data_IF_215540914056
#
_entry.id   IF_215540914056
#
_cell.length_a   1.000
_cell.length_b   1.000
_cell.length_c   1.000
_cell.angle_alpha   90.00
_cell.angle_beta   90.00
_cell.angle_gamma   90.00
#
_symmetry.space_group_name_H-M   'P 1'
#
loop_
_entity.id
_entity.type
_entity.pdbx_description
1 polymer ?
#
# COMPACT_ATOMS: atom_id res chain seq x y z
N UNK A 1 -9.41 -24.80 -16.51
CA UNK A 1 -8.36 -24.30 -17.30
C UNK A 1 -7.96 -22.98 -16.38
N UNK A 2 -7.18 -22.77 -15.22
CA UNK A 2 -7.32 -21.34 -14.46
C UNK A 2 -5.98 -20.47 -14.91
N UNK A 3 -6.86 -19.54 -15.42
CA UNK A 3 -5.87 -18.69 -15.72
C UNK A 3 -5.17 -18.14 -14.91
N UNK A 4 -3.81 -18.81 -15.06
CA UNK A 4 -2.95 -18.29 -14.20
C UNK A 4 -2.37 -16.59 -13.91
N UNK A 5 -2.46 -15.94 -12.94
CA UNK A 5 -2.74 -14.68 -12.61
C UNK A 5 -1.43 -14.09 -12.80
N UNK A 6 -0.46 -14.71 -13.59
CA UNK A 6 0.85 -13.86 -14.81
C UNK A 6 0.75 -13.09 -15.39
N UNK A 7 -0.80 -12.64 -16.02
CA UNK A 7 -1.58 -11.36 -16.34
C UNK A 7 -1.39 -9.93 -16.07
N UNK A 8 -1.28 -10.10 -14.64
CA UNK A 8 -1.44 -8.72 -13.33
C UNK A 8 0.28 -9.36 -12.92
N UNK A 9 1.00 -9.87 -13.01
CA UNK A 9 2.25 -9.44 -12.40
C UNK A 9 2.73 -7.81 -13.45
N UNK A 10 2.96 -6.73 -13.09
CA UNK A 10 3.54 -6.02 -13.34
C UNK A 10 4.59 -6.42 -13.98
N UNK A 11 4.12 -6.04 -15.35
CA UNK A 11 5.74 -5.84 -16.29
C UNK A 11 6.37 -4.78 -15.76
N UNK A 12 7.49 -5.18 -15.49
CA UNK A 12 8.30 -4.05 -14.76
C UNK A 12 8.03 -2.32 -15.58
N UNK A 13 7.44 -2.96 -16.70
CA UNK A 13 6.89 -1.25 -17.86
C UNK A 13 5.91 -0.80 -17.45
N UNK A 14 4.69 -1.70 -16.76
CA UNK A 14 3.15 -1.21 -16.45
C UNK A 14 3.11 -0.20 -15.08
N UNK A 15 3.87 -1.24 -13.72
CA UNK A 15 4.39 -0.22 -12.60
C UNK A 15 4.84 1.50 -12.84
N UNK A 16 6.27 1.22 -13.35
CA UNK A 16 6.57 2.30 -13.94
C UNK A 16 6.53 3.52 -14.84
N UNK A 17 5.50 2.82 -15.57
CA UNK A 17 4.66 4.28 -16.54
C UNK A 17 3.91 4.50 -15.87
N UNK A 18 2.85 3.69 -15.04
CA UNK A 18 1.91 4.56 -13.70
C UNK A 18 2.69 5.66 -12.85
N UNK A 19 3.48 4.71 -12.54
CA UNK A 19 4.46 5.63 -11.40
C UNK A 19 4.78 7.26 -12.26
N UNK A 20 5.97 6.71 -12.97
CA UNK A 20 6.28 8.14 -14.05
C UNK A 20 5.11 9.17 -14.49
N UNK A 21 3.84 8.48 -14.47
CA UNK A 21 2.69 9.10 -15.18
C UNK A 21 2.37 10.37 -14.15
N UNK A 22 2.08 9.71 -13.35
CA UNK A 22 1.51 9.83 -12.02
C UNK A 22 2.26 11.65 -11.52
N UNK A 23 3.77 11.50 -11.75
CA UNK A 23 4.85 12.42 -11.19
C UNK A 23 4.69 13.12 -12.36
N UNK A 24 5.06 12.65 -13.40
CA UNK A 24 4.25 14.05 -14.54
C UNK A 24 3.14 14.98 -14.54
N UNK A 25 1.83 14.55 -14.18
CA UNK A 25 0.81 15.30 -13.83
C UNK A 25 0.53 15.71 -12.43
N UNK A 26 1.83 15.43 -12.07
CA UNK A 26 1.92 16.08 -9.95
C UNK A 26 1.60 17.62 -10.29
N UNK A 27 1.29 17.88 -9.51
CA UNK A 27 0.71 19.79 -9.51
C UNK A 27 1.93 20.04 -8.57
N UNK A 28 2.38 19.02 -7.65
CA UNK A 28 3.48 19.48 -6.61
C UNK A 28 4.70 19.08 -6.88
N UNK A 29 4.98 18.87 -8.18
CA UNK A 29 5.93 18.46 -8.42
C UNK A 29 7.05 19.04 -9.75
N UNK A 30 8.32 19.63 -9.82
CA UNK A 30 9.05 19.87 -10.46
C UNK A 30 9.48 19.10 -11.70
N UNK A 31 9.75 19.98 -12.73
CA UNK A 31 10.67 19.34 -13.98
C UNK A 31 11.81 18.96 -13.43
N UNK A 32 12.88 19.81 -12.07
CA UNK A 32 13.45 19.42 -11.28
C UNK A 32 13.58 18.20 -10.72
N UNK A 33 12.74 18.00 -10.36
CA UNK A 33 12.26 17.28 -8.90
C UNK A 33 11.82 15.63 -9.93
N UNK A 34 11.18 15.61 -11.15
CA UNK A 34 11.03 14.67 -11.79
C UNK A 34 12.75 14.09 -13.05
N UNK A 35 13.39 15.32 -13.05
CA UNK A 35 14.99 15.14 -13.70
C UNK A 35 15.59 14.51 -12.51
N UNK A 36 15.57 14.72 -11.13
CA UNK A 36 16.07 14.21 -10.20
C UNK A 36 15.90 12.79 -9.89
N UNK A 37 14.39 11.97 -10.25
CA UNK A 37 14.07 11.08 -10.17
C UNK A 37 14.43 10.23 -10.76
N UNK A 38 14.57 10.56 -12.15
CA UNK A 38 14.71 10.13 -13.19
C UNK A 38 16.39 9.67 -13.73
N UNK A 39 16.72 10.56 -13.42
CA UNK A 39 18.25 10.67 -13.87
C UNK A 39 19.32 10.25 -12.95
N UNK A 40 18.72 10.39 -11.10
CA UNK A 40 19.34 10.04 -10.22
C UNK A 40 20.61 10.43 -9.68
N UNK A 41 21.12 11.72 -9.74
CA UNK A 41 21.84 12.97 -9.54
C UNK A 41 21.85 12.90 -8.11
N UNK A 42 21.11 12.66 -7.50
CA UNK A 42 20.76 12.70 -5.76
C UNK A 42 20.38 11.27 -4.73
N UNK A 43 21.15 11.07 -3.86
CA UNK A 43 21.29 10.02 -3.56
C UNK A 43 19.87 9.13 -2.89
N UNK A 44 19.25 8.33 -4.35
CA UNK A 44 17.57 8.28 -4.58
C UNK A 44 17.60 7.11 -3.31
N UNK A 45 16.14 6.65 -3.21
CA UNK A 45 16.19 5.00 -2.35
C UNK A 45 17.06 4.05 -2.41
N UNK A 46 17.52 3.48 -3.93
CA UNK A 46 17.97 2.99 -4.23
C UNK A 46 19.73 3.10 -5.00
N UNK A 47 20.08 3.90 -4.42
CA UNK A 47 21.29 4.82 -5.06
C UNK A 47 21.82 4.52 -3.74
N UNK A 48 23.73 3.86 -3.69
CA UNK A 48 24.48 4.22 -2.48
C UNK A 48 24.50 5.27 -2.18
N UNK A 49 25.02 5.56 -0.94
CA UNK A 49 24.79 4.39 0.29
C UNK A 49 23.19 4.35 0.38
N UNK A 50 22.85 3.09 0.13
CA UNK A 50 21.55 2.57 0.15
C UNK A 50 20.93 2.39 1.66
N UNK A 51 21.05 3.84 2.26
CA UNK A 51 20.61 4.12 3.95
C UNK A 51 19.68 3.62 4.23
N UNK A 52 18.58 4.41 3.49
CA UNK A 52 17.04 3.83 3.63
C UNK A 52 16.48 2.44 3.13
N UNK A 53 16.88 2.13 2.07
CA UNK A 53 16.47 1.12 1.08
C UNK A 53 17.22 -0.19 2.06
N UNK A 54 18.49 0.01 2.63
CA UNK A 54 19.28 -1.09 3.24
C UNK A 54 18.13 -1.09 4.85
N UNK A 55 17.57 -0.36 5.81
CA UNK A 55 16.70 -0.38 6.77
C UNK A 55 15.72 -0.37 6.47
N UNK A 56 14.73 -0.35 5.62
CA UNK A 56 13.79 -1.39 5.53
C UNK A 56 13.94 -2.44 5.15
N UNK A 57 14.37 -3.09 4.07
CA UNK A 57 14.81 -4.14 3.95
C UNK A 57 15.23 -4.86 5.62
N UNK A 58 15.29 -4.57 6.39
CA UNK A 58 15.82 -5.04 7.76
C UNK A 58 15.13 -5.57 8.55
N UNK A 59 13.50 -4.55 7.88
CA UNK A 59 12.24 -4.33 9.08
C UNK A 59 11.79 -5.91 9.10
N UNK A 60 11.63 -6.08 10.50
CA UNK A 60 10.23 -7.60 10.29
C UNK A 60 9.21 -6.60 11.50
N UNK A 61 8.10 -6.27 10.38
CA UNK A 61 6.94 -5.33 11.27
C UNK A 61 6.44 -5.78 12.34
N UNK A 62 6.40 -7.91 12.21
CA UNK A 62 5.72 -8.09 13.57
C UNK A 62 6.73 -8.29 14.08
N UNK A 63 7.45 -8.32 14.34
CA UNK A 63 8.46 -8.25 16.11
C UNK A 63 9.18 -6.95 16.39
N UNK A 64 9.33 -6.25 15.63
CA UNK A 64 9.88 -4.44 15.69
C UNK A 64 8.52 -3.55 15.61
N UNK A 65 7.30 -3.88 15.32
CA UNK A 65 6.22 -3.00 15.87
C UNK A 65 5.40 -4.15 16.89
N UNK A 66 4.99 -5.47 16.60
CA UNK A 66 4.47 -5.92 17.50
C UNK A 66 3.12 -6.84 16.55
N UNK A 67 1.89 -6.99 17.59
CA UNK A 67 0.84 -7.04 16.94
C UNK A 67 -0.57 -6.77 18.02
N UNK A 68 0.14 -5.94 18.74
CA UNK A 68 -0.97 -5.08 19.67
C UNK A 68 -1.08 -3.52 19.00
N UNK A 69 -2.55 -3.07 18.91
CA UNK A 69 -2.72 -1.88 18.58
C UNK A 69 -3.91 -1.29 19.27
N UNK A 70 -3.72 -0.37 19.80
CA UNK A 70 -4.86 0.59 20.13
C UNK A 70 -5.69 1.24 19.54
N UNK A 71 -5.66 1.18 18.27
CA UNK A 71 -6.36 1.86 17.05
C UNK A 71 -7.08 0.98 15.95
N UNK A 72 -8.37 1.37 15.46
CA UNK A 72 -8.55 0.60 14.54
C UNK A 72 -7.51 0.27 13.28
N UNK A 73 -7.16 -1.16 12.10
CA UNK A 73 -6.40 -1.22 11.75
C UNK A 73 -6.99 -2.06 10.20
N UNK A 74 -6.77 -0.90 9.47
CA UNK A 74 -7.10 -1.43 7.89
C UNK A 74 -6.04 -2.09 7.15
N UNK A 75 -6.17 -3.22 6.37
CA UNK A 75 -5.05 -4.20 5.42
C UNK A 75 -6.04 -3.63 4.22
N UNK A 76 -5.14 -3.10 3.24
CA UNK A 76 -5.61 -2.92 1.47
C UNK A 76 -4.30 -3.35 1.12
N UNK A 77 -5.24 -5.03 0.56
CA UNK A 77 -4.07 -5.98 -0.32
C UNK A 77 -4.36 -5.98 -1.33
N UNK A 78 -3.51 -5.49 -2.55
CA UNK A 78 -3.88 -6.38 -4.01
C UNK A 78 -3.65 -7.82 -4.23
N UNK A 79 -4.48 -8.78 -4.42
CA UNK A 79 -4.63 -10.31 -4.81
C UNK A 79 -3.69 -10.53 -5.60
N UNK A 80 -2.85 -9.85 -6.71
CA UNK A 80 -1.78 -10.36 -7.57
C UNK A 80 -0.66 -9.48 -7.59
N UNK A 81 -0.19 -8.71 -5.81
CA UNK A 81 0.82 -8.08 -5.74
C UNK A 81 1.74 -9.24 -5.09
N UNK A 82 2.63 -9.04 -6.14
CA UNK A 82 3.81 -10.20 -6.20
C UNK A 82 5.23 -9.34 -5.29
N UNK A 83 5.28 -8.07 -4.95
CA UNK A 83 6.22 -7.15 -4.82
C UNK A 83 5.95 -7.48 -2.78
N UNK A 84 4.76 -7.84 -2.54
CA UNK A 84 4.67 -7.59 -1.18
C UNK A 84 3.18 -8.60 -0.79
N UNK A 85 3.82 -10.43 -1.30
CA UNK A 85 2.83 -11.17 -1.01
C UNK A 85 1.81 -11.12 -0.63
N UNK A 86 0.82 -11.18 -0.10
CA UNK A 86 -0.58 -11.44 0.25
C UNK A 86 -0.52 -12.00 1.43
N UNK A 87 -0.18 -13.37 1.24
CA UNK A 87 0.18 -14.57 1.92
C UNK A 87 0.38 -14.01 3.57
N UNK A 88 1.79 -13.04 3.13
CA UNK A 88 2.43 -12.38 3.89
C UNK A 88 1.67 -11.48 4.89
N UNK A 89 0.88 -10.57 4.36
CA UNK A 89 0.03 -9.85 5.18
C UNK A 89 -0.73 -10.15 5.95
N UNK A 90 -1.58 -10.93 5.37
CA UNK A 90 -2.39 -12.10 6.04
C UNK A 90 -2.03 -12.80 6.58
N UNK A 91 -0.90 -13.43 7.21
CA UNK A 91 -0.94 -13.85 8.34
C UNK A 91 -0.36 -13.19 9.17
N UNK A 92 0.20 -12.02 9.20
CA UNK A 92 0.79 -10.73 9.96
C UNK A 92 -1.11 -10.30 10.40
N UNK A 93 -1.71 -10.15 9.91
CA UNK A 93 -3.09 -9.60 9.90
C UNK A 93 -3.87 -10.61 11.16
N UNK A 94 -3.49 -11.86 10.72
CA UNK A 94 -4.13 -12.47 12.01
C UNK A 94 -3.76 -12.46 12.79
N UNK A 95 -2.63 -12.45 13.20
CA UNK A 95 -2.01 -12.24 15.25
C UNK A 95 -2.50 -10.82 15.53
N UNK A 96 -2.82 -9.53 14.41
CA UNK A 96 -2.83 -8.16 14.70
C UNK A 96 -4.36 -8.38 15.83
N UNK A 97 -3.84 -7.94 17.32
CA UNK A 97 -5.21 -7.37 18.22
C UNK A 97 -5.75 -6.08 18.28
N UNK A 98 -6.41 -5.55 18.29
CA UNK A 98 -6.53 -3.91 18.01
C UNK A 98 -8.58 -3.65 18.11
N UNK A 99 -8.72 -2.92 18.51
CA UNK A 99 -10.27 -2.51 19.08
C UNK A 99 -10.97 -2.78 17.63
N UNK A 100 -10.88 -2.29 16.74
CA UNK A 100 -11.28 -2.73 15.51
C UNK A 100 -10.32 -3.60 14.64
N UNK A 101 -10.87 -4.62 13.86
CA UNK A 101 -9.47 -4.53 12.19
C UNK A 101 -10.53 -5.38 11.34
N UNK A 102 -9.67 -4.92 9.99
CA UNK A 102 -10.50 -5.48 8.41
C UNK A 102 -9.50 -5.58 7.59
N UNK A 103 -9.23 -6.60 6.78
CA UNK A 103 -8.92 -7.03 5.97
C UNK A 103 -9.21 -6.59 4.13
N UNK A 104 -9.42 -6.00 3.54
CA UNK A 104 -9.86 -5.73 2.45
C UNK A 104 -9.28 -6.13 1.22
N UNK A 105 -9.51 -6.87 0.30
CA UNK A 105 -8.69 -7.24 -0.90
C UNK A 105 -9.36 -6.88 -1.86
N UNK A 106 -8.48 -6.83 -2.98
CA UNK A 106 -8.38 -5.97 -3.65
C UNK A 106 -8.18 -7.16 -4.88
N UNK A 107 -9.34 -7.44 -5.89
CA UNK A 107 -8.87 -9.36 -6.57
C UNK A 107 -8.38 -8.46 -7.79
N UNK A 108 -9.02 -7.35 -8.52
CA UNK A 108 -8.08 -6.97 -9.77
C UNK A 108 -6.72 -6.06 -10.00
N UNK A 109 -6.18 -6.33 -8.31
CA UNK A 109 -5.16 -5.46 -8.40
C UNK A 109 -4.04 -5.96 -7.58
N UNK A 110 -2.54 -5.61 -8.73
CA UNK A 110 -1.76 -5.83 -7.99
C UNK A 110 -0.81 -5.01 -6.87
N UNK A 111 0.05 -3.87 -7.00
CA UNK A 111 1.04 -3.37 -5.56
C UNK A 111 0.41 -2.07 -5.74
N UNK A 112 -0.02 -1.56 -6.57
CA UNK A 112 -0.75 -0.14 -6.99
C UNK A 112 -2.36 -0.03 -6.65
N UNK A 113 -2.94 -0.51 -5.69
CA UNK A 113 -4.11 -0.66 -5.79
C UNK A 113 -5.08 0.84 -6.00
N UNK A 114 -4.03 1.67 -5.17
CA UNK A 114 -4.87 3.19 -5.39
C UNK A 114 -4.99 3.57 -6.88
N UNK A 115 -4.32 3.02 -7.55
CA UNK A 115 -3.81 3.30 -9.07
C UNK A 115 -5.15 2.22 -9.80
N UNK A 116 -4.91 1.21 -9.67
CA UNK A 116 -5.46 0.18 -10.75
C UNK A 116 -7.24 0.35 -10.19
N UNK A 117 -7.52 0.01 -8.87
CA UNK A 117 -8.84 0.07 -8.42
C UNK A 117 -9.55 1.31 -7.63
N UNK A 118 -9.09 2.80 -8.05
CA UNK A 118 -9.29 3.97 -7.20
C UNK A 118 -10.79 4.00 -6.66
N UNK A 119 -11.80 3.41 -7.14
CA UNK A 119 -13.50 3.79 -6.78
C UNK A 119 -13.45 2.74 -5.60
N UNK A 120 -13.04 1.63 -5.76
CA UNK A 120 -13.00 0.87 -4.76
C UNK A 120 -12.38 1.07 -3.26
N UNK A 121 -11.30 1.79 -3.92
CA UNK A 121 -10.40 2.08 -2.40
C UNK A 121 -11.09 3.23 -2.21
N UNK A 122 -11.34 4.28 -2.75
CA UNK A 122 -12.70 5.63 -2.30
C UNK A 122 -13.80 4.89 -1.16
N UNK A 123 -14.40 3.95 -2.06
CA UNK A 123 -15.48 3.16 -0.97
C UNK A 123 -15.09 2.34 0.32
N UNK A 124 -13.99 2.35 0.11
CA UNK A 124 -13.55 1.22 1.13
C UNK A 124 -13.06 2.36 2.38
N UNK A 125 -12.50 3.41 1.80
CA UNK A 125 -12.39 4.32 2.82
C UNK A 125 -13.61 5.20 3.71
N UNK A 126 -14.49 5.57 2.42
CA UNK A 126 -15.59 6.13 3.00
C UNK A 126 -16.51 5.42 3.73
N UNK A 127 -17.11 3.85 3.22
CA UNK A 127 -17.91 3.26 4.37
C UNK A 127 -16.99 2.42 5.09
N UNK A 128 -16.08 2.08 5.92
CA UNK A 128 -15.44 1.35 6.10
C UNK A 128 -14.20 2.12 6.98
N UNK A 129 -13.15 3.46 6.59
CA UNK A 129 -12.35 3.46 7.76
C UNK A 129 -13.26 5.03 8.26
N UNK A 130 -13.62 5.69 7.54
CA UNK A 130 -14.31 7.13 7.81
C UNK A 130 -14.78 6.77 9.10
N UNK A 131 -16.07 6.24 9.33
CA UNK A 131 -16.60 6.05 10.72
C UNK A 131 -15.70 6.00 12.06
N UNK A 132 -14.40 5.00 11.66
CA UNK A 132 -13.56 5.08 12.75
C UNK A 132 -13.02 6.22 13.08
N UNK A 133 -12.92 7.43 11.78
CA UNK A 133 -12.00 8.39 12.48
C UNK A 133 -13.03 9.28 12.31
N UNK A 134 -14.20 9.60 12.43
CA UNK A 134 -15.20 10.42 12.87
C UNK A 134 -15.74 10.72 14.27
N UNK A 135 -15.90 9.56 15.15
CA UNK A 135 -15.72 9.62 16.41
C UNK A 135 -14.54 9.46 17.20
N UNK A 136 -13.38 9.68 16.83
CA UNK A 136 -12.19 9.82 17.25
C UNK A 136 -11.99 9.16 19.06
N UNK A 137 -12.73 7.42 18.74
CA UNK A 137 -12.71 6.58 19.53
C UNK A 137 -12.26 5.71 19.16
N UNK A 138 -12.18 5.37 17.56
CA UNK A 138 -11.80 4.57 16.91
C UNK A 138 -12.68 3.13 16.86
N UNK A 139 -13.74 3.63 17.57
CA UNK A 139 -15.11 2.51 16.99
C UNK A 139 -15.99 2.32 16.00
N UNK A 140 -16.62 1.91 15.67
CA UNK A 140 -18.00 1.97 14.99
C UNK A 140 -19.18 3.14 14.98
N UNK A 141 -19.37 3.92 14.25
CA UNK A 141 -20.74 4.78 14.88
C UNK A 141 -21.76 4.14 14.64
N UNK A 142 -22.35 2.86 15.44
CA UNK A 142 -23.31 2.72 15.27
C UNK A 142 -24.88 3.77 15.23
N UNK A 143 -25.33 3.94 13.40
CA UNK A 143 -26.15 4.32 13.61
C UNK A 143 -27.32 3.22 14.27
N UNK A 144 -27.83 4.15 15.09
CA UNK A 144 -28.91 4.01 16.16
C UNK A 144 -30.80 4.24 15.34
#
# INVERSE_FOLDING_TARGET
AGETGMHHLPTDDGTLNVMAFDQLISPHLTLTDISHSLLGDEPGLFRPPFSLATQVMKVDLPKDIGSSFDVPIFFFTGTHDWQTPRILSDKWFSQINAPHKELIHFEESSHVIVNEEPGKVLMALVNKVLPFAQDGTGREINDT
#
